data_IF_791857590687
#
_entry.id   IF_791857590687
#
_cell.length_a   1.000
_cell.length_b   1.000
_cell.length_c   1.000
_cell.angle_alpha   90.00
_cell.angle_beta   90.00
_cell.angle_gamma   90.00
#
_symmetry.space_group_name_H-M   'P 1'
#
loop_
_entity.id
_entity.type
_entity.pdbx_description
1 polymer ?
#
# COMPACT_ATOMS: atom_id res chain seq x y z
N UNK A 1 4.43 -13.29 9.42
CA UNK A 1 6.22 -13.01 9.00
C UNK A 1 7.26 -12.58 10.34
N UNK A 2 8.52 -13.29 9.74
CA UNK A 2 9.37 -13.44 11.07
C UNK A 2 10.79 -13.39 10.50
N UNK A 3 10.68 -12.74 9.31
CA UNK A 3 11.75 -12.25 8.90
C UNK A 3 12.10 -10.96 9.32
N UNK A 4 13.43 -10.67 9.78
CA UNK A 4 13.77 -8.99 9.92
C UNK A 4 13.31 -8.26 9.02
N UNK A 5 14.40 -8.61 8.13
CA UNK A 5 14.68 -7.70 6.78
C UNK A 5 13.67 -7.19 6.29
N UNK A 6 12.38 -8.36 6.20
CA UNK A 6 11.04 -7.63 5.87
C UNK A 6 10.28 -7.10 6.80
N UNK A 7 10.28 -7.29 7.93
CA UNK A 7 10.13 -6.43 9.36
C UNK A 7 10.30 -4.36 9.43
N UNK A 8 11.90 -5.12 8.80
CA UNK A 8 12.65 -3.29 8.67
C UNK A 8 12.74 -2.75 7.43
N UNK A 9 12.29 -3.36 6.36
CA UNK A 9 12.07 -2.89 5.23
C UNK A 9 10.70 -2.30 5.22
N UNK A 10 9.43 -2.75 6.01
CA UNK A 10 8.38 -2.66 6.11
C UNK A 10 8.39 -1.60 7.40
N UNK A 11 8.88 -1.28 7.99
CA UNK A 11 9.19 -0.04 8.86
C UNK A 11 9.82 1.53 7.55
N UNK A 12 10.74 1.00 6.84
CA UNK A 12 11.07 1.56 6.07
C UNK A 12 10.96 2.03 4.64
N UNK A 13 9.42 1.83 4.36
CA UNK A 13 8.73 1.62 2.81
C UNK A 13 8.51 3.02 1.85
N UNK A 14 8.30 4.18 3.10
CA UNK A 14 7.69 5.48 2.66
C UNK A 14 9.21 6.19 2.46
N UNK A 15 9.79 5.61 3.30
CA UNK A 15 11.47 6.73 3.87
C UNK A 15 12.07 7.45 2.90
N UNK A 16 12.60 7.11 1.25
CA UNK A 16 13.05 7.00 0.38
C UNK A 16 11.56 7.80 -0.85
N UNK A 17 10.84 7.42 -0.34
CA UNK A 17 9.43 8.49 -0.91
C UNK A 17 8.79 9.44 -0.17
N UNK A 18 8.84 9.55 0.79
CA UNK A 18 7.97 11.24 1.48
C UNK A 18 9.41 11.75 2.61
N UNK A 19 10.36 11.62 2.46
CA UNK A 19 11.32 12.23 3.40
C UNK A 19 12.89 12.48 2.55
N UNK A 20 13.92 13.15 3.11
CA UNK A 20 15.24 13.75 1.91
C UNK A 20 16.14 12.41 2.89
N UNK A 21 15.79 11.08 2.97
CA UNK A 21 16.83 10.59 2.81
C UNK A 21 17.24 10.19 1.54
N UNK A 22 18.28 9.04 1.93
CA UNK A 22 19.33 8.91 0.64
C UNK A 22 19.17 7.31 0.97
N UNK A 23 19.06 6.63 -0.65
CA UNK A 23 19.73 4.84 -0.95
C UNK A 23 20.90 4.39 0.34
N UNK A 24 21.97 5.77 0.44
CA UNK A 24 23.00 5.36 0.48
C UNK A 24 23.05 5.54 2.42
N UNK A 25 22.21 6.56 2.68
CA UNK A 25 21.73 6.75 4.40
C UNK A 25 21.16 5.18 4.92
N UNK A 26 20.29 4.80 3.93
CA UNK A 26 19.12 3.53 3.84
C UNK A 26 20.37 2.45 4.46
N UNK A 27 21.03 2.30 3.06
CA UNK A 27 21.78 1.13 3.07
C UNK A 27 22.93 1.33 4.18
N UNK A 28 23.83 2.61 4.63
CA UNK A 28 24.87 2.67 5.93
C UNK A 28 23.97 2.49 7.52
N UNK A 29 22.20 2.23 7.70
CA UNK A 29 21.66 2.13 8.74
C UNK A 29 21.11 0.34 8.70
N UNK A 30 20.34 0.05 7.46
CA UNK A 30 20.46 -1.34 7.62
C UNK A 30 20.87 -2.39 6.46
N UNK A 31 21.47 -2.27 6.16
CA UNK A 31 22.18 -3.20 4.70
C UNK A 31 21.96 -3.08 3.55
N UNK A 32 22.49 -3.97 2.60
CA UNK A 32 22.03 -4.13 1.16
C UNK A 32 21.03 -4.57 0.96
N UNK A 33 20.22 -5.60 1.76
CA UNK A 33 19.03 -6.50 1.59
C UNK A 33 17.75 -5.84 1.95
N UNK A 34 17.93 -5.20 2.89
CA UNK A 34 16.27 -4.46 2.70
C UNK A 34 16.87 -2.99 2.46
N UNK A 35 17.53 -2.35 1.93
CA UNK A 35 17.70 -1.34 0.82
C UNK A 35 16.92 -2.07 -0.26
N UNK A 36 16.88 -3.47 -0.78
CA UNK A 36 16.61 -3.64 -2.26
C UNK A 36 15.19 -3.72 -2.13
N UNK A 37 14.77 -4.17 -0.51
CA UNK A 37 13.41 -4.20 -0.74
C UNK A 37 12.80 -3.07 -0.35
N UNK A 38 13.48 -2.07 0.42
CA UNK A 38 12.69 -0.65 0.68
C UNK A 38 12.31 0.26 -0.82
N UNK A 39 13.54 -0.20 -2.03
CA UNK A 39 13.70 0.36 -3.13
C UNK A 39 12.50 -0.41 -4.19
N UNK A 40 12.21 -1.62 -4.06
CA UNK A 40 11.36 -2.26 -4.78
C UNK A 40 9.73 -2.17 -4.13
N UNK A 41 9.54 -1.16 -3.50
CA UNK A 41 8.33 -0.89 -2.80
C UNK A 41 7.61 0.72 -2.83
N UNK A 42 9.04 1.44 -3.66
CA UNK A 42 8.71 2.76 -3.45
C UNK A 42 8.86 3.12 -4.62
N UNK A 43 7.91 4.16 -4.77
CA UNK A 43 7.56 4.76 -6.17
C UNK A 43 8.22 5.82 -6.74
N UNK A 44 8.37 5.57 -8.12
CA UNK A 44 9.01 6.65 -8.80
C UNK A 44 8.53 8.42 -8.80
N UNK A 45 8.44 9.16 -7.95
CA UNK A 45 8.11 10.55 -7.25
C UNK A 45 8.29 11.31 -8.43
N UNK A 46 9.18 11.09 -9.45
CA UNK A 46 9.06 12.29 -11.39
C UNK A 46 8.12 11.74 -11.84
N UNK A 47 7.67 10.65 -11.72
CA UNK A 47 5.92 10.23 -12.33
C UNK A 47 5.00 11.18 -11.90
N UNK A 48 3.87 11.45 -12.85
CA UNK A 48 2.28 11.89 -12.58
C UNK A 48 1.57 11.07 -11.93
N UNK A 49 1.13 11.26 -10.62
CA UNK A 49 0.11 10.33 -9.96
C UNK A 49 -0.51 8.98 -10.12
N UNK A 50 -0.53 9.59 -11.38
CA UNK A 50 -1.76 8.62 -12.43
C UNK A 50 -0.96 7.55 -12.39
N UNK A 51 0.44 7.89 -13.22
CA UNK A 51 1.24 6.73 -13.76
C UNK A 51 1.90 5.90 -12.76
N UNK A 52 1.98 6.44 -11.58
CA UNK A 52 2.15 5.88 -10.45
C UNK A 52 1.74 4.36 -9.75
N UNK A 53 0.15 5.52 -9.80
CA UNK A 53 -0.65 4.62 -9.56
C UNK A 53 -1.24 2.74 -10.08
N UNK A 54 -1.10 3.15 -12.39
CA UNK A 54 -0.95 2.11 -12.55
C UNK A 54 0.47 1.33 -13.02
N UNK A 55 1.45 2.16 -12.49
CA UNK A 55 3.02 0.94 -12.44
C UNK A 55 2.72 0.33 -11.40
N UNK A 56 1.87 0.67 -10.12
CA UNK A 56 1.90 -0.39 -8.87
C UNK A 56 1.22 -1.62 -9.37
N UNK A 57 0.14 -1.87 -10.12
CA UNK A 57 -0.69 -2.50 -10.97
C UNK A 57 0.36 -3.34 -11.55
N UNK A 58 0.91 -2.74 -12.96
CA UNK A 58 1.60 -3.17 -13.91
C UNK A 58 3.10 -3.96 -13.15
N UNK A 59 3.42 -3.57 -12.50
CA UNK A 59 4.98 -4.36 -11.25
C UNK A 59 4.70 -5.16 -10.71
N UNK A 60 3.30 -4.97 -9.87
CA UNK A 60 2.95 -5.58 -8.57
C UNK A 60 3.64 -7.04 -8.47
N UNK A 61 2.61 -7.85 -9.85
CA UNK A 61 3.21 -9.15 -10.15
C UNK A 61 4.42 -9.86 -10.18
N UNK A 62 5.79 -9.10 -10.61
CA UNK A 62 6.99 -8.75 -10.45
C UNK A 62 7.78 -8.57 -9.37
N UNK A 63 7.12 -7.89 -8.32
CA UNK A 63 7.98 -7.58 -7.18
C UNK A 63 8.20 -9.35 -6.38
N UNK A 64 9.26 -9.12 -5.82
CA UNK A 64 10.25 -10.24 -5.04
C UNK A 64 8.77 -10.25 -3.91
N UNK A 65 8.67 -12.04 -3.31
CA UNK A 65 7.85 -12.23 -2.40
C UNK A 65 7.71 -11.66 -0.72
N UNK A 66 9.01 -11.04 -0.63
CA UNK A 66 9.01 -10.41 0.36
C UNK A 66 7.95 -9.00 0.32
N UNK A 67 8.86 -8.51 -0.76
CA UNK A 67 8.27 -7.22 -1.70
C UNK A 67 6.93 -6.98 -1.31
N UNK A 68 6.31 -8.07 -2.01
CA UNK A 68 4.35 -8.31 -1.83
C UNK A 68 4.22 -8.45 -0.42
N UNK A 69 4.67 -9.04 0.27
CA UNK A 69 4.36 -9.40 1.83
C UNK A 69 4.09 -7.93 2.45
N UNK A 70 5.23 -6.86 1.91
CA UNK A 70 4.93 -5.56 2.67
C UNK A 70 3.93 -4.61 2.10
N UNK A 71 3.50 -4.88 0.42
CA UNK A 71 2.50 -4.14 -0.50
C UNK A 71 1.29 -4.20 -0.12
N UNK A 72 1.56 -5.99 0.46
CA UNK A 72 -0.34 -6.66 1.44
C UNK A 72 -0.23 -5.23 2.34
N UNK A 73 0.56 -5.45 3.66
CA UNK A 73 0.34 -4.77 4.74
C UNK A 73 0.35 -3.79 4.75
N UNK A 74 1.00 -2.50 3.59
CA UNK A 74 0.60 -1.33 2.82
C UNK A 74 -0.73 -1.35 2.91
N UNK A 75 -1.31 -1.86 1.83
CA UNK A 75 -2.70 -1.63 1.68
C UNK A 75 -3.74 -1.87 2.40
N UNK A 76 -3.56 -3.01 2.89
CA UNK A 76 -4.10 -3.20 4.89
C UNK A 76 -4.68 -2.01 5.18
N UNK A 77 -3.06 -1.13 5.46
CA UNK A 77 -3.19 0.03 6.45
C UNK A 77 -4.15 1.01 6.11
N UNK A 78 -3.52 1.46 4.91
CA UNK A 78 -4.43 2.09 3.82
C UNK A 78 -5.67 1.93 3.68
N UNK A 79 -6.18 1.16 3.69
CA UNK A 79 -7.70 0.73 3.39
C UNK A 79 -8.48 1.19 4.41
N UNK A 80 -8.07 0.41 5.38
CA UNK A 80 -8.59 0.40 6.89
C UNK A 80 -8.47 2.26 7.35
N UNK A 81 -7.19 2.73 6.88
CA UNK A 81 -7.35 4.29 7.50
C UNK A 81 -8.14 5.24 6.65
N UNK A 82 -8.47 4.92 5.38
CA UNK A 82 -8.95 5.60 4.53
C UNK A 82 -11.07 5.22 4.59
N UNK A 83 -10.95 4.05 5.26
CA UNK A 83 -12.29 3.89 5.74
C UNK A 83 -12.69 4.67 7.33
N UNK A 84 -12.17 4.60 8.27
CA UNK A 84 -12.32 5.04 9.51
C UNK A 84 -11.57 6.41 9.80
N UNK A 85 -10.28 7.12 9.40
CA UNK A 85 -9.97 8.68 9.42
C UNK A 85 -9.86 8.94 7.74
N UNK A 86 -10.84 9.30 6.80
CA UNK A 86 -10.49 9.58 5.17
C UNK A 86 -9.88 10.88 5.09
N UNK A 87 -8.87 11.35 4.53
CA UNK A 87 -8.43 12.58 4.39
C UNK A 87 -9.19 13.66 4.29
N UNK A 88 -8.74 14.87 4.59
CA UNK A 88 -10.65 15.83 4.64
C UNK A 88 -10.45 16.65 3.16
N UNK A 89 -11.26 16.53 2.64
CA UNK A 89 -11.73 16.36 1.61
C UNK A 89 -12.16 15.78 0.63
N UNK A 90 -11.75 14.45 0.68
CA UNK A 90 -12.06 13.34 -0.43
C UNK A 90 -13.51 13.02 -0.50
N UNK A 91 -13.95 13.39 -1.74
CA UNK A 91 -15.12 13.05 -1.79
C UNK A 91 -15.61 11.24 -1.83
N UNK A 92 -16.70 10.80 -1.60
CA UNK A 92 -17.39 9.36 -2.00
C UNK A 92 -16.34 8.66 -3.29
N UNK A 93 -16.38 9.44 -4.43
CA UNK A 93 -15.77 8.96 -5.79
C UNK A 93 -14.84 8.62 -5.22
N UNK A 94 -13.70 9.62 -4.89
CA UNK A 94 -12.53 9.46 -4.55
C UNK A 94 -11.93 8.15 -3.69
N UNK A 95 -13.21 7.95 -3.02
CA UNK A 95 -12.50 7.27 -1.61
C UNK A 95 -12.97 5.68 -2.23
N UNK A 96 -13.98 5.43 -3.50
CA UNK A 96 -14.37 4.44 -4.43
C UNK A 96 -13.43 4.08 -5.41
N UNK A 97 -12.70 5.06 -5.87
CA UNK A 97 -11.62 5.13 -6.81
C UNK A 97 -10.42 4.62 -6.20
N UNK A 98 -10.18 4.76 -5.08
CA UNK A 98 -8.83 4.21 -4.17
C UNK A 98 -9.06 2.77 -4.07
N UNK A 99 -10.11 2.62 -3.38
CA UNK A 99 -11.01 0.54 -2.55
C UNK A 99 -10.62 0.17 -4.08
N UNK A 100 -10.57 0.66 -5.38
CA UNK A 100 -10.66 0.02 -6.45
C UNK A 100 -9.43 -0.15 -7.28
N UNK A 101 -9.00 0.75 -7.13
CA UNK A 101 -7.28 1.03 -7.01
C UNK A 101 -6.64 0.04 -6.38
N UNK A 102 -6.89 -0.34 -4.51
CA UNK A 102 -6.00 -1.28 -4.14
C UNK A 102 -6.35 -2.55 -3.99
N UNK A 103 -7.62 -2.84 -4.92
CA UNK A 103 -8.10 -4.08 -4.61
C UNK A 103 -7.17 -4.73 -6.63
N UNK A 104 -7.65 -3.54 -7.86
CA UNK A 104 -6.29 -4.33 -8.69
C UNK A 104 -5.10 -4.29 -8.18
N UNK A 105 -4.51 -3.50 -7.57
CA UNK A 105 -3.15 -3.93 -6.92
C UNK A 105 -2.95 -5.49 -6.20
N UNK A 106 -3.89 -5.27 -5.48
CA UNK A 106 -4.08 -6.85 -4.20
C UNK A 106 -4.11 -7.87 -5.38
N UNK A 107 -4.95 -7.89 -6.66
CA UNK A 107 -5.29 -9.17 -7.37
C UNK A 107 -3.89 -9.55 -7.88
N UNK A 108 -2.81 -8.66 -7.99
CA UNK A 108 -1.87 -8.85 -8.75
C UNK A 108 -0.66 -9.89 -8.15
N UNK A 109 -0.67 -9.79 -6.51
CA UNK A 109 -0.54 -10.31 -5.66
C UNK A 109 -0.67 -11.07 -4.56
N UNK A 110 -1.92 -11.66 -5.43
CA UNK A 110 -2.47 -12.85 -4.43
C UNK A 110 -1.74 -13.95 -4.56
N UNK A 111 -1.58 -15.01 -3.98
CA UNK A 111 -0.99 -16.33 -3.19
C UNK A 111 0.25 -15.95 -2.52
N UNK A 112 0.44 -14.75 -2.59
CA UNK A 112 1.95 -14.71 -1.69
C UNK A 112 1.80 -14.76 -0.32
N UNK A 113 0.45 -14.70 0.75
CA UNK A 113 0.21 -14.85 1.79
C UNK A 113 -1.10 -14.92 2.29
N UNK A 114 -1.83 -15.84 2.57
CA UNK A 114 -3.23 -15.92 2.35
C UNK A 114 -3.92 -15.67 3.92
N UNK A 115 -2.82 -15.51 4.93
CA UNK A 115 -3.89 -14.27 6.36
C UNK A 115 -3.83 -13.32 6.00
N UNK A 116 -2.60 -12.27 5.28
CA UNK A 116 -3.03 -11.34 4.90
C UNK A 116 -3.95 -10.53 4.06
N UNK A 117 -3.90 -11.83 2.94
CA UNK A 117 -4.53 -11.66 1.42
C UNK A 117 -6.28 -11.77 2.18
N UNK A 118 -6.71 -12.56 3.23
CA UNK A 118 -7.96 -12.36 4.05
C UNK A 118 -8.05 -11.52 4.93
N UNK A 119 -6.94 -10.65 5.48
CA UNK A 119 -7.57 -9.48 6.08
C UNK A 119 -7.91 -8.40 5.00
N UNK A 120 -6.98 -8.53 4.47
CA UNK A 120 -7.07 -7.42 3.33
C UNK A 120 -8.64 -7.50 2.81
N UNK A 121 -9.25 -8.29 2.46
CA UNK A 121 -10.79 -9.01 2.33
C UNK A 121 -11.87 -8.34 3.11
N UNK A 122 -11.53 -8.57 4.40
CA UNK A 122 -12.09 -8.36 5.51
C UNK A 122 -12.24 -6.99 5.42
N UNK A 123 -10.98 -6.22 5.21
CA UNK A 123 -10.67 -4.46 5.66
C UNK A 123 -11.80 -3.84 4.52
N UNK A 124 -11.41 -4.73 3.14
CA UNK A 124 -11.80 -3.83 1.97
C UNK A 124 -13.23 -3.99 2.12
N UNK A 125 -13.98 -5.07 2.21
CA UNK A 125 -15.22 -5.27 2.49
C UNK A 125 -15.80 -4.20 3.27
N UNK A 126 -15.44 -4.07 4.67
CA UNK A 126 -15.66 -3.33 5.26
C UNK A 126 -15.65 -1.50 5.14
N UNK A 127 -14.58 -1.16 4.28
CA UNK A 127 -14.50 -0.08 3.85
C UNK A 127 -15.44 0.38 2.98
N UNK A 128 -15.91 -0.49 2.05
CA UNK A 128 -16.83 -0.23 0.79
C UNK A 128 -18.23 0.05 1.80
N UNK A 129 -18.49 -1.15 3.01
CA UNK A 129 -19.88 -0.51 3.83
C UNK A 129 -20.06 0.92 4.57
N UNK A 130 -18.88 0.62 5.63
CA UNK A 130 -18.55 2.65 5.94
C UNK A 130 -18.57 3.58 4.93
N UNK A 131 -17.94 3.59 3.91
CA UNK A 131 -18.26 4.44 3.01
C UNK A 131 -19.24 4.71 2.25
N UNK A 132 -19.97 3.92 1.90
CA UNK A 132 -21.99 3.83 1.57
C UNK A 132 -22.39 4.24 2.55
N UNK A 133 -22.39 3.84 3.95
CA UNK A 133 -23.27 4.51 4.86
C UNK A 133 -22.60 6.28 5.13
N UNK A 134 -21.77 6.43 5.07
CA UNK A 134 -21.21 8.21 5.33
C UNK A 134 -22.06 8.75 4.14
N UNK A 135 -22.17 8.19 3.01
CA UNK A 135 -22.26 8.80 1.63
C UNK A 135 -24.22 9.22 1.97
N UNK A 136 -24.74 8.23 2.06
CA UNK A 136 -25.87 8.43 2.31
C UNK A 136 -26.52 8.71 3.46
N UNK A 137 -25.53 9.36 4.74
CA UNK A 137 -26.00 10.15 5.82
C UNK A 137 -25.61 11.32 5.36
N UNK A 138 -25.35 11.60 4.47
CA UNK A 138 -24.84 12.84 3.77
C UNK A 138 -25.67 13.62 3.10
N UNK A 139 -26.37 12.78 2.27
CA UNK A 139 -27.53 12.86 1.48
C UNK A 139 -28.80 13.11 2.40
N UNK A 140 -29.02 12.45 3.18
CA UNK A 140 -30.80 12.80 4.05
C UNK A 140 -30.78 13.98 4.84
#
# INVERSE_FOLDING_TARGET
VRDLEVLAAALLHDTLEDTDATPDAVRALVGDNVLTLVLEVTDDKSLPKQERKQRQIEHAAHASPQAKLIKLADKISNVYDLSHEPPAGWSYARIVTYLDWSEAVVSQIRGTNPWLEAEYDRVLAEARIITEEREKNALS
#
